data_IF_243154309162
#
_entry.id   IF_243154309162
#
_cell.length_a   1.000
_cell.length_b   1.000
_cell.length_c   1.000
_cell.angle_alpha   90.00
_cell.angle_beta   90.00
_cell.angle_gamma   90.00
#
_symmetry.space_group_name_H-M   'P 1'
#
loop_
_entity.id
_entity.type
_entity.pdbx_description
1 polymer ?
#
# COMPACT_ATOMS: atom_id res chain seq x y z
N UNK A 1 -17.48 4.41 -14.99
CA UNK A 1 -15.68 3.57 -15.13
C UNK A 1 -14.99 4.16 -16.43
N UNK A 2 -13.98 4.69 -15.78
CA UNK A 2 -13.09 5.11 -16.76
C UNK A 2 -11.73 4.57 -17.66
N UNK A 3 -11.49 4.92 -18.48
CA UNK A 3 -10.36 3.86 -19.08
C UNK A 3 -9.22 4.03 -18.42
N UNK A 4 -8.17 2.97 -18.47
CA UNK A 4 -6.97 3.13 -18.35
C UNK A 4 -5.98 4.02 -18.69
N UNK A 5 -6.37 4.35 -20.10
CA UNK A 5 -5.29 5.37 -20.15
C UNK A 5 -5.42 6.96 -19.84
N UNK A 6 -4.20 7.20 -18.79
CA UNK A 6 -4.28 8.16 -18.15
C UNK A 6 -4.06 9.61 -19.29
N UNK A 7 -5.39 10.83 -18.91
CA UNK A 7 -5.20 11.56 -19.80
C UNK A 7 -3.67 12.34 -19.28
N UNK A 8 -3.49 13.36 -20.62
CA UNK A 8 -1.98 14.08 -20.40
C UNK A 8 -2.16 15.03 -19.44
N UNK A 9 -3.31 15.85 -19.12
CA UNK A 9 -3.34 16.63 -18.13
C UNK A 9 -2.69 15.86 -16.76
N UNK A 10 -3.55 14.37 -16.06
CA UNK A 10 -2.97 14.29 -15.42
C UNK A 10 -1.80 13.41 -15.59
N UNK A 11 -1.31 13.23 -16.26
CA UNK A 11 0.62 12.46 -16.21
C UNK A 11 1.18 13.68 -15.92
N UNK A 12 0.84 15.32 -16.50
CA UNK A 12 1.80 16.17 -16.26
C UNK A 12 1.60 16.37 -15.32
N UNK A 13 0.61 16.66 -14.27
CA UNK A 13 0.08 16.71 -12.75
C UNK A 13 0.60 15.43 -12.05
N UNK A 14 0.97 14.20 -12.34
CA UNK A 14 1.34 13.33 -12.06
C UNK A 14 3.12 13.47 -11.58
N UNK A 15 3.49 14.21 -12.93
CA UNK A 15 4.68 14.51 -12.78
C UNK A 15 5.36 15.33 -11.95
N UNK A 16 4.70 16.73 -11.91
CA UNK A 16 4.42 17.92 -11.11
C UNK A 16 4.41 17.51 -10.04
N UNK A 17 3.51 16.01 -9.25
CA UNK A 17 3.41 16.37 -7.89
C UNK A 17 4.18 15.45 -7.49
N UNK A 18 5.40 14.66 -8.47
CA UNK A 18 6.40 13.79 -8.05
C UNK A 18 7.33 14.40 -7.52
N UNK A 19 7.63 15.54 -8.14
CA UNK A 19 8.46 16.93 -8.03
C UNK A 19 8.27 17.66 -6.69
N UNK A 20 7.15 17.57 -6.43
CA UNK A 20 6.54 18.84 -5.51
C UNK A 20 6.35 17.68 -4.24
N UNK A 21 6.21 16.48 -4.37
CA UNK A 21 6.49 15.89 -3.40
C UNK A 21 8.36 15.68 -2.79
N UNK A 22 9.07 15.61 -3.86
CA UNK A 22 10.06 15.19 -3.48
C UNK A 22 10.89 16.56 -2.69
N UNK A 23 10.09 17.39 -3.09
CA UNK A 23 10.83 18.41 -2.46
C UNK A 23 10.32 19.03 -0.98
N UNK A 24 9.20 18.70 -1.15
CA UNK A 24 8.77 18.91 0.46
C UNK A 24 9.19 17.43 1.43
N UNK A 25 9.94 16.47 1.07
CA UNK A 25 9.92 15.52 1.72
C UNK A 25 10.84 15.77 2.87
N UNK A 26 11.90 16.43 2.70
CA UNK A 26 12.87 17.01 4.07
C UNK A 26 11.99 17.73 5.15
N UNK A 27 10.56 18.70 4.87
CA UNK A 27 10.06 18.42 5.65
C UNK A 27 9.06 18.08 6.32
N UNK A 28 8.85 17.04 5.46
CA UNK A 28 7.54 15.70 5.60
C UNK A 28 8.53 14.70 7.11
N UNK A 29 9.66 14.94 7.02
CA UNK A 29 10.68 14.20 7.67
C UNK A 29 10.59 14.39 8.96
N UNK A 30 11.46 15.93 8.77
CA UNK A 30 12.23 16.78 10.26
C UNK A 30 10.44 16.58 10.79
N UNK A 31 9.57 17.20 10.79
CA UNK A 31 8.04 17.18 11.11
C UNK A 31 8.27 15.86 12.01
N UNK A 32 8.06 14.77 11.02
CA UNK A 32 7.41 13.35 11.34
C UNK A 32 8.78 12.65 12.32
N UNK A 33 10.24 12.86 12.25
CA UNK A 33 11.19 12.97 13.39
C UNK A 33 10.63 13.72 14.58
N UNK A 34 10.38 15.01 14.64
CA UNK A 34 9.91 15.73 15.65
C UNK A 34 8.59 15.43 16.44
N UNK A 35 7.42 15.23 15.49
CA UNK A 35 6.68 14.14 15.95
C UNK A 35 6.99 12.85 17.18
N UNK A 36 7.59 11.92 15.95
CA UNK A 36 8.03 10.77 16.93
C UNK A 36 8.41 11.02 18.40
N UNK A 37 9.32 11.64 18.44
CA UNK A 37 10.00 11.77 19.83
C UNK A 37 9.24 12.44 21.21
N UNK A 38 8.18 12.64 20.56
CA UNK A 38 6.61 13.06 21.62
C UNK A 38 5.02 12.50 21.78
N UNK A 39 5.42 11.11 21.06
CA UNK A 39 4.26 10.04 20.58
C UNK A 39 4.76 8.98 20.61
N UNK A 40 6.08 8.67 21.79
CA UNK A 40 6.33 6.92 21.79
C UNK A 40 5.06 6.08 21.57
N UNK A 41 5.66 4.75 21.21
CA UNK A 41 4.70 3.52 21.06
C UNK A 41 4.74 2.58 22.35
N UNK A 42 3.86 1.96 22.98
CA UNK A 42 3.82 1.26 24.09
C UNK A 42 5.24 -0.15 24.19
N UNK A 43 5.91 -0.30 23.10
CA UNK A 43 6.79 -1.07 23.07
C UNK A 43 8.44 -0.08 23.12
N UNK A 44 8.40 0.77 22.51
CA UNK A 44 8.86 2.04 23.08
C UNK A 44 9.42 2.70 24.36
N UNK A 45 8.02 2.83 25.28
CA UNK A 45 7.98 3.18 26.87
C UNK A 45 8.43 2.29 27.67
N UNK A 46 8.34 0.38 27.14
CA UNK A 46 8.45 -0.92 27.54
C UNK A 46 9.86 -0.56 27.97
N UNK A 47 10.57 -0.04 26.67
CA UNK A 47 12.06 -0.78 26.58
C UNK A 47 12.96 0.32 26.85
N UNK A 48 12.56 1.08 26.31
CA UNK A 48 13.69 2.72 26.35
C UNK A 48 13.41 3.35 28.35
N UNK A 49 12.55 2.94 28.74
CA UNK A 49 12.96 3.51 30.15
C UNK A 49 12.60 4.89 30.23
N UNK A 50 12.10 6.13 31.27
CA UNK A 50 11.52 7.13 31.21
C UNK A 50 12.75 8.32 30.97
N UNK A 51 13.67 7.76 31.37
CA UNK A 51 15.04 8.97 31.16
C UNK A 51 15.41 8.74 30.04
N UNK A 52 15.71 7.45 29.21
CA UNK A 52 15.98 7.76 27.53
C UNK A 52 15.14 8.55 26.91
N UNK A 53 13.86 8.12 26.38
CA UNK A 53 12.66 8.77 25.86
C UNK A 53 13.42 10.26 26.53
N UNK A 54 13.57 10.63 27.92
CA UNK A 54 13.91 12.31 27.36
C UNK A 54 14.28 13.16 27.47
N UNK A 55 15.50 11.82 27.52
CA UNK A 55 16.94 12.31 26.72
C UNK A 55 17.39 12.43 25.17
N UNK A 56 16.61 11.72 24.79
CA UNK A 56 16.65 11.44 23.46
C UNK A 56 15.69 13.22 22.88
N UNK A 57 14.38 13.20 23.58
CA UNK A 57 13.39 14.39 23.72
C UNK A 57 14.61 15.58 23.75
N UNK A 58 15.50 15.88 24.61
CA UNK A 58 16.17 16.87 24.56
C UNK A 58 16.95 16.94 23.97
N UNK A 59 17.67 15.89 23.38
CA UNK A 59 18.81 16.48 22.07
C UNK A 59 18.82 16.38 20.57
N UNK A 60 17.24 16.13 20.67
CA UNK A 60 17.09 15.76 19.03
C UNK A 60 15.51 16.68 18.38
N UNK A 61 14.66 17.10 19.79
CA UNK A 61 13.81 18.34 19.65
C UNK A 61 14.81 19.64 18.56
N UNK A 62 15.77 20.08 19.52
CA UNK A 62 16.15 21.49 19.00
C UNK A 62 16.62 21.11 17.17
N UNK A 63 17.27 20.30 16.78
CA UNK A 63 17.98 20.03 15.41
C UNK A 63 16.51 19.65 14.80
N UNK A 64 15.70 18.99 14.81
CA UNK A 64 14.65 18.27 14.16
C UNK A 64 13.26 19.62 13.70
N UNK A 65 13.22 20.32 15.25
CA UNK A 65 12.54 21.82 15.08
C UNK A 65 12.97 22.76 14.39
N UNK A 66 14.01 22.93 14.08
CA UNK A 66 15.06 23.86 13.39
C UNK A 66 15.42 23.49 12.13
N UNK A 67 15.40 22.50 11.95
CA UNK A 67 15.18 21.48 10.41
C UNK A 67 14.11 21.96 9.33
N UNK A 68 12.93 21.86 10.38
CA UNK A 68 11.33 22.21 10.33
C UNK A 68 10.69 23.58 9.79
N UNK A 69 11.18 24.48 10.84
CA UNK A 69 11.08 25.77 10.91
C UNK A 69 12.33 26.34 9.29
N UNK A 70 13.34 25.71 9.43
CA UNK A 70 14.14 26.56 8.15
C UNK A 70 13.36 26.07 6.82
N UNK A 71 12.36 24.90 6.90
CA UNK A 71 12.00 24.21 5.40
C UNK A 71 10.13 24.91 5.71
N UNK A 72 10.16 25.61 6.34
CA UNK A 72 8.56 25.36 6.41
C UNK A 72 7.94 27.17 5.55
N UNK A 73 9.43 28.34 5.19
CA UNK A 73 8.93 28.42 3.92
C UNK A 73 8.63 28.04 2.28
N UNK A 74 9.32 26.69 1.97
CA UNK A 74 9.25 25.84 1.07
C UNK A 74 8.05 25.53 1.08
N UNK A 75 7.89 24.95 2.37
CA UNK A 75 6.63 23.93 2.61
C UNK A 75 5.17 24.90 2.60
N UNK A 76 5.04 26.05 2.70
CA UNK A 76 4.18 27.00 2.76
C UNK A 76 3.47 27.56 1.58
N UNK A 77 4.68 27.38 0.56
CA UNK A 77 4.64 27.98 -1.26
C UNK A 77 4.06 26.09 -1.80
N UNK A 78 5.45 25.06 -2.01
CA UNK A 78 4.94 23.82 -2.07
C UNK A 78 3.49 23.32 -1.95
N UNK A 79 2.88 23.28 -0.42
CA UNK A 79 1.80 22.64 -0.17
C UNK A 79 0.66 23.02 -0.72
N UNK A 80 0.39 24.43 -1.12
CA UNK A 80 -0.80 24.93 -2.33
C UNK A 80 -0.94 24.42 -3.12
N UNK A 81 0.73 24.28 -3.79
CA UNK A 81 0.44 24.02 -5.21
C UNK A 81 0.48 22.41 -5.26
N UNK A 82 0.66 21.80 -4.11
CA UNK A 82 0.17 20.38 -4.25
C UNK A 82 -1.32 19.78 -3.79
N UNK A 83 -2.05 20.94 -3.22
CA UNK A 83 -3.19 21.16 -3.53
C UNK A 83 -3.84 20.77 -4.53
N UNK A 84 -3.37 21.84 -5.38
CA UNK A 84 -3.76 22.11 -6.81
C UNK A 84 -3.12 21.06 -7.54
N UNK A 85 -2.31 20.84 -7.82
CA UNK A 85 -2.20 19.87 -8.95
C UNK A 85 -3.02 18.55 -8.23
N UNK A 86 -3.23 18.09 -7.42
CA UNK A 86 -4.59 16.90 -6.58
C UNK A 86 -5.68 17.20 -7.67
N UNK A 87 -6.39 18.59 -7.56
CA UNK A 87 -7.42 18.82 -8.23
C UNK A 87 -7.25 18.43 -9.48
N UNK A 88 -6.20 18.31 -10.31
CA UNK A 88 -6.26 18.00 -11.78
C UNK A 88 -5.82 16.22 -11.89
N UNK A 89 -5.31 15.81 -11.45
CA UNK A 89 -4.72 14.45 -10.94
C UNK A 89 -5.75 13.63 -11.06
N UNK A 90 -6.06 12.62 -11.74
CA UNK A 90 -7.12 11.41 -12.13
C UNK A 90 -7.11 10.69 -10.33
N UNK A 91 -8.26 10.25 -9.70
CA UNK A 91 -8.61 9.44 -8.54
C UNK A 91 -8.18 8.76 -8.58
N UNK A 92 -6.96 7.83 -8.68
CA UNK A 92 -6.04 6.78 -8.71
C UNK A 92 -5.00 7.30 -9.75
N UNK A 93 -4.08 6.27 -9.62
CA UNK A 93 -2.81 5.55 -10.47
C UNK A 93 -3.15 4.29 -10.93
N UNK A 94 -2.83 3.92 -11.78
CA UNK A 94 -2.64 2.37 -12.36
C UNK A 94 -1.03 2.05 -12.58
N UNK A 95 -0.69 0.85 -12.35
CA UNK A 95 0.31 0.35 -12.24
C UNK A 95 0.48 -0.93 -12.61
N UNK A 96 1.14 -1.17 -14.14
CA UNK A 96 1.29 -2.63 -14.85
C UNK A 96 2.71 -2.90 -15.20
N UNK A 97 3.42 -3.86 -14.53
CA UNK A 97 4.82 -4.38 -14.26
C UNK A 97 4.70 -5.94 -14.67
N UNK A 98 5.29 -6.65 -15.83
CA UNK A 98 5.06 -7.88 -15.76
C UNK A 98 6.34 -8.20 -15.04
N UNK A 99 7.41 -9.45 -14.87
CA UNK A 99 8.08 -10.07 -14.68
C UNK A 99 8.31 -11.65 -15.52
N UNK A 100 9.06 -11.74 -15.29
CA UNK A 100 8.87 -13.79 -16.61
C UNK A 100 7.28 -14.47 -15.69
N UNK A 101 7.92 -14.57 -14.55
CA UNK A 101 6.94 -15.46 -13.31
C UNK A 101 5.69 -15.03 -13.83
N UNK A 102 5.03 -13.71 -13.71
CA UNK A 102 3.69 -13.26 -13.96
C UNK A 102 3.10 -13.45 -15.37
N UNK A 103 3.84 -13.21 -15.97
CA UNK A 103 3.60 -13.79 -17.79
C UNK A 103 3.06 -15.36 -17.59
N UNK A 104 4.31 -15.98 -17.30
CA UNK A 104 3.51 -17.32 -16.89
C UNK A 104 2.81 -17.81 -16.41
N UNK A 105 2.34 -17.06 -15.12
CA UNK A 105 1.14 -17.22 -14.44
C UNK A 105 -0.10 -16.85 -14.78
N UNK A 106 0.03 -15.80 -15.88
CA UNK A 106 -1.32 -15.02 -16.43
C UNK A 106 -1.93 -15.99 -17.55
N UNK A 107 -0.68 -16.41 -18.32
CA UNK A 107 -0.78 -17.34 -19.44
C UNK A 107 -1.33 -18.72 -19.24
N UNK A 108 -0.96 -19.58 -17.72
CA UNK A 108 -1.25 -20.48 -17.09
C UNK A 108 -2.93 -20.15 -17.15
N UNK A 109 -3.27 -18.99 -15.92
CA UNK A 109 -4.41 -18.94 -15.88
C UNK A 109 -5.50 -18.50 -16.83
N UNK A 110 -5.24 -18.43 -17.98
CA UNK A 110 -6.21 -18.00 -19.39
C UNK A 110 -6.24 -19.13 -19.42
N UNK A 111 -5.09 -19.78 -19.60
CA UNK A 111 -6.06 -21.28 -20.42
C UNK A 111 -6.62 -22.00 -19.42
N UNK A 112 -6.41 -21.93 -17.84
CA UNK A 112 -7.12 -22.99 -16.92
C UNK A 112 -8.89 -21.97 -17.00
N UNK A 113 -8.98 -20.98 -17.00
CA UNK A 113 -10.12 -20.00 -17.34
C UNK A 113 -10.94 -20.28 -18.85
N UNK A 114 -10.24 -20.50 -19.52
CA UNK A 114 -10.85 -21.29 -21.08
C UNK A 114 -11.38 -22.58 -20.63
N UNK A 115 -10.51 -23.27 -20.21
CA UNK A 115 -11.11 -24.91 -19.69
C UNK A 115 -12.24 -25.16 -18.48
N UNK A 116 -12.52 -24.01 -17.77
CA UNK A 116 -13.48 -23.93 -16.84
C UNK A 116 -13.17 -24.13 -15.37
N UNK A 117 -11.38 -24.88 -15.35
CA UNK A 117 -11.05 -25.60 -14.47
C UNK A 117 -10.06 -24.35 -13.43
N UNK A 118 -10.86 -23.14 -13.74
CA UNK A 118 -9.91 -21.98 -12.38
C UNK A 118 -10.85 -21.61 -11.54
N UNK A 119 -9.99 -21.61 -9.98
CA UNK A 119 -11.12 -20.94 -8.73
C UNK A 119 -10.38 -19.80 -9.03
N UNK A 120 -11.07 -18.53 -8.37
CA UNK A 120 -10.41 -17.41 -8.42
C UNK A 120 -10.61 -16.97 -6.43
N UNK A 121 -9.27 -16.60 -6.29
CA UNK A 121 -9.00 -16.35 -4.85
C UNK A 121 -9.42 -14.37 -4.35
N UNK A 122 -9.76 -14.29 -4.19
CA UNK A 122 -9.76 -12.89 -3.31
C UNK A 122 -10.05 -12.70 -1.73
N UNK A 123 -8.86 -11.77 -1.65
CA UNK A 123 -8.33 -11.39 -0.12
C UNK A 123 -8.75 -10.06 0.16
N UNK A 124 -8.82 -9.66 1.36
CA UNK A 124 -8.90 -8.03 1.77
C UNK A 124 -8.30 -7.99 2.88
N UNK A 125 -6.95 -7.13 3.17
CA UNK A 125 -6.70 -6.52 4.36
C UNK A 125 -6.65 -5.15 4.62
N UNK A 126 -6.60 -4.91 5.87
CA UNK A 126 -6.44 -3.82 6.69
C UNK A 126 -5.25 -3.42 7.04
N UNK A 127 -4.28 -3.11 6.49
CA UNK A 127 -2.91 -3.13 6.70
C UNK A 127 -2.08 -1.77 7.65
N UNK A 128 -2.99 -1.01 7.99
CA UNK A 128 -2.68 0.31 8.90
C UNK A 128 -1.17 0.93 8.59
N UNK A 129 -1.18 1.37 7.10
CA UNK A 129 0.50 1.97 6.71
C UNK A 129 -0.17 3.62 6.40
N UNK A 130 0.30 3.93 7.70
CA UNK A 130 -0.42 5.27 7.91
C UNK A 130 0.59 6.48 7.95
N UNK A 131 0.78 7.66 7.63
CA UNK A 131 1.82 8.61 7.61
C UNK A 131 2.77 8.46 9.57
N UNK A 132 3.59 8.32 9.73
CA UNK A 132 4.51 7.76 10.92
C UNK A 132 3.33 7.89 12.74
N UNK A 133 3.43 9.83 12.81
CA UNK A 133 2.40 10.35 13.51
C UNK A 133 1.35 9.30 14.09
N UNK A 134 0.26 9.51 12.72
CA UNK A 134 -0.89 8.79 13.14
C UNK A 134 -0.68 7.21 13.30
N UNK A 135 0.52 6.31 12.58
CA UNK A 135 0.70 5.04 12.65
C UNK A 135 1.29 4.96 14.26
N UNK A 136 2.19 5.83 15.27
CA UNK A 136 2.41 6.34 16.25
C UNK A 136 0.92 6.27 17.29
N UNK A 137 -0.03 6.64 17.06
CA UNK A 137 -1.39 7.10 17.90
C UNK A 137 -1.99 5.34 17.71
N UNK A 138 -1.50 4.33 16.75
CA UNK A 138 -2.25 3.29 16.67
C UNK A 138 -1.34 2.49 17.74
N UNK A 139 0.11 2.95 18.31
CA UNK A 139 1.00 2.20 18.48
C UNK A 139 1.63 1.60 17.69
N UNK A 140 2.06 1.41 16.14
CA UNK A 140 2.41 1.23 15.30
C UNK A 140 3.85 1.99 14.85
N UNK A 141 4.93 1.39 14.97
CA UNK A 141 6.56 2.22 14.42
C UNK A 141 6.49 1.49 13.46
N UNK A 142 7.90 2.52 12.70
CA UNK A 142 8.18 1.97 11.96
C UNK A 142 7.49 1.94 10.63
N UNK A 143 7.02 2.45 10.08
CA UNK A 143 6.03 1.83 8.74
C UNK A 143 7.13 2.05 7.21
N UNK A 144 8.44 2.38 7.61
CA UNK A 144 9.32 1.93 6.33
C UNK A 144 9.09 0.43 6.40
N UNK A 145 9.51 -0.41 7.81
CA UNK A 145 10.43 -1.59 8.22
C UNK A 145 8.73 -2.48 7.60
N UNK A 146 7.61 -2.06 8.26
CA UNK A 146 6.14 -2.66 8.40
C UNK A 146 5.98 -3.10 6.88
N UNK A 147 6.36 -1.78 5.90
CA UNK A 147 5.68 -1.84 4.57
C UNK A 147 6.60 -2.87 3.81
N UNK A 148 7.74 -2.86 3.88
CA UNK A 148 8.77 -4.02 3.46
C UNK A 148 8.39 -5.34 3.87
N UNK A 149 8.33 -5.64 5.10
CA UNK A 149 7.74 -6.78 6.10
C UNK A 149 6.35 -7.49 5.42
N UNK A 150 5.30 -6.44 5.77
CA UNK A 150 4.18 -7.03 5.14
C UNK A 150 4.19 -7.20 3.24
N UNK A 151 4.63 -6.90 2.68
CA UNK A 151 5.08 -7.11 1.37
C UNK A 151 5.82 -8.53 0.84
N UNK A 152 6.72 -8.32 1.60
CA UNK A 152 7.93 -9.44 1.40
C UNK A 152 6.89 -10.99 1.67
N UNK A 153 6.32 -10.75 2.85
CA UNK A 153 5.65 -12.10 3.52
C UNK A 153 4.31 -12.26 2.63
N UNK A 154 3.61 -11.04 2.14
CA UNK A 154 2.44 -11.58 0.60
C UNK A 154 3.14 -12.55 -0.14
N UNK A 155 4.00 -11.57 -0.91
CA UNK A 155 5.07 -12.43 -2.27
C UNK A 155 5.31 -13.71 -2.00
N UNK A 156 6.45 -14.17 -0.36
CA UNK A 156 6.31 -15.72 0.01
C UNK A 156 5.67 -16.28 0.28
N UNK A 157 4.23 -16.13 0.32
CA UNK A 157 2.97 -16.97 0.35
C UNK A 157 2.53 -17.39 -0.72
N UNK A 158 2.29 -16.10 -1.50
CA UNK A 158 2.14 -15.95 -2.97
C UNK A 158 2.93 -17.06 -3.96
N UNK A 159 4.11 -17.15 -3.53
CA UNK A 159 4.99 -17.86 -3.90
C UNK A 159 5.03 -18.99 -3.77
N UNK A 160 5.00 -19.40 -2.71
CA UNK A 160 5.34 -20.88 -2.62
C UNK A 160 3.34 -21.69 -2.87
N UNK A 161 2.56 -21.17 -2.30
CA UNK A 161 1.17 -21.37 -3.02
C UNK A 161 1.46 -21.66 -4.70
N UNK A 162 2.52 -21.29 -5.09
CA UNK A 162 1.90 -21.39 -6.82
C UNK A 162 3.51 -22.63 -7.60
N UNK A 163 4.41 -23.14 -6.86
CA UNK A 163 4.96 -23.78 -7.08
C UNK A 163 4.26 -24.97 -6.64
N UNK A 164 3.34 -25.46 -6.59
CA UNK A 164 2.74 -26.32 -5.97
C UNK A 164 1.39 -26.64 -7.39
N UNK A 165 1.60 -25.66 -7.92
CA UNK A 165 0.18 -25.43 -9.29
C UNK A 165 1.04 -25.53 -10.47
N UNK A 166 2.56 -25.14 -10.87
CA UNK A 166 3.00 -25.20 -11.80
C UNK A 166 3.50 -26.83 -12.02
N UNK A 167 3.74 -27.21 -13.25
CA UNK A 167 4.11 -28.57 -13.19
C UNK A 167 5.90 -28.69 -13.27
N UNK A 168 5.80 -29.90 -12.47
CA UNK A 168 7.55 -29.71 -11.74
C UNK A 168 8.14 -30.60 -13.38
N UNK A 169 8.54 -29.90 -13.96
CA UNK A 169 9.28 -30.07 -14.85
C UNK A 169 10.98 -30.81 -14.16
N UNK A 170 11.26 -32.02 -14.22
CA UNK A 170 12.11 -33.19 -13.60
C UNK A 170 13.11 -32.45 -13.77
N UNK A 171 14.15 -33.11 -12.46
CA UNK A 171 15.47 -33.30 -11.95
C UNK A 171 15.88 -31.76 -11.01
N UNK A 172 15.98 -32.10 -10.00
CA UNK A 172 17.07 -32.31 -9.10
C UNK A 172 16.56 -32.55 -7.54
N UNK A 173 17.71 -33.60 -6.86
CA UNK A 173 17.19 -34.31 -5.48
C UNK A 173 17.37 -32.99 -4.40
N UNK A 174 16.23 -33.87 -3.29
CA UNK A 174 16.84 -34.09 -2.28
C UNK A 174 15.22 -32.66 -1.23
N UNK A 175 14.31 -32.64 -0.70
CA UNK A 175 13.37 -32.88 0.59
C UNK A 175 12.63 -33.62 0.52
N UNK A 176 12.23 -34.06 2.05
CA UNK A 176 11.07 -35.10 2.57
C UNK A 176 10.05 -35.11 2.19
N UNK A 177 9.31 -35.97 1.58
CA UNK A 177 8.08 -36.13 1.10
C UNK A 177 7.28 -36.50 2.54
N UNK A 178 6.44 -35.20 3.13
CA UNK A 178 5.69 -35.56 3.91
C UNK A 178 4.58 -35.62 2.74
N UNK A 179 4.12 -36.95 2.41
CA UNK A 179 2.94 -37.04 1.44
C UNK A 179 2.06 -37.68 2.80
N UNK A 180 0.89 -36.67 2.47
CA UNK A 180 -0.26 -37.01 3.28
C UNK A 180 -1.49 -35.95 2.42
N UNK A 181 -2.11 -37.00 1.52
CA UNK A 181 -2.91 -36.70 1.20
C UNK A 181 -3.15 -35.45 -0.24
N UNK A 182 -3.33 -36.44 -1.18
CA UNK A 182 -4.07 -35.93 -2.50
C UNK A 182 -5.71 -36.01 -1.95
N UNK A 183 -6.19 -35.17 -0.43
CA UNK A 183 -7.97 -35.38 -0.66
C UNK A 183 -7.89 -33.83 -0.76
N UNK A 184 -8.92 -34.05 -1.71
CA UNK A 184 -9.56 -32.42 -1.75
C UNK A 184 -10.26 -31.94 -0.58
N UNK A 185 -9.20 -31.03 -0.50
CA UNK A 185 -9.45 -30.35 1.37
C UNK A 185 -10.80 -29.45 0.14
N UNK A 186 -11.77 -29.67 0.68
CA UNK A 186 -12.70 -28.58 1.19
C UNK A 186 -11.86 -27.84 2.37
N UNK A 187 -11.79 -26.70 1.27
CA UNK A 187 -10.92 -25.45 2.21
C UNK A 187 -12.01 -25.15 3.64
N UNK A 188 -11.62 -25.90 4.32
CA UNK A 188 -12.87 -25.79 5.69
C UNK A 188 -13.03 -24.22 5.64
N UNK A 189 -14.70 -24.03 5.87
CA UNK A 189 -14.83 -22.69 5.40
C UNK A 189 -15.15 -22.34 6.91
N UNK A 190 -14.26 -20.80 7.04
CA UNK A 190 -13.45 -20.44 8.71
C UNK A 190 -12.38 -21.01 8.50
N UNK A 191 -11.14 -21.71 8.03
CA UNK A 191 -10.01 -22.25 8.67
C UNK A 191 -9.38 -20.94 8.95
N UNK A 192 -8.66 -20.84 10.34
CA UNK A 192 -7.70 -19.77 10.19
C UNK A 192 -6.06 -20.51 9.89
N UNK A 193 -5.37 -19.93 8.78
CA UNK A 193 -4.11 -19.45 8.58
C UNK A 193 -3.14 -19.28 8.58
N UNK A 194 -1.95 -19.18 8.99
CA UNK A 194 -0.19 -18.69 8.74
C UNK A 194 0.15 -17.90 7.67
N UNK A 195 -0.73 -18.41 6.85
CA UNK A 195 0.00 -17.91 5.44
C UNK A 195 -0.99 -17.73 4.35
N UNK A 196 -0.81 -16.63 3.99
CA UNK A 196 -1.82 -16.23 2.81
C UNK A 196 -2.66 -17.08 1.49
N UNK A 197 -3.35 -17.72 1.49
CA UNK A 197 -4.38 -18.21 0.19
C UNK A 197 -3.62 -18.02 -1.02
N UNK A 198 -4.19 -18.61 -1.72
CA UNK A 198 -3.37 -18.15 -3.25
C UNK A 198 -4.13 -16.82 -3.72
N UNK A 199 -3.99 -16.26 -3.87
CA UNK A 199 -5.02 -14.47 -4.68
C UNK A 199 -4.68 -14.04 -5.69
N UNK A 200 -6.03 -14.38 -6.46
CA UNK A 200 -6.05 -13.31 -7.89
C UNK A 200 -6.33 -11.78 -7.25
N UNK A 201 -6.82 -11.88 -6.76
CA UNK A 201 -7.44 -10.17 -6.70
C UNK A 201 -6.75 -9.88 -4.92
N UNK A 202 -6.52 -9.04 -4.55
CA UNK A 202 -5.89 -8.62 -3.07
C UNK A 202 -6.16 -6.92 -2.94
N UNK A 203 -7.45 -6.79 -1.83
CA UNK A 203 -8.05 -5.58 -1.79
C UNK A 203 -7.47 -4.57 -0.47
N UNK A 204 -6.56 -3.58 -0.63
CA UNK A 204 -5.88 -3.43 0.79
C UNK A 204 -6.47 -2.17 1.25
N UNK A 205 -6.51 -2.31 2.54
CA UNK A 205 -6.88 -0.66 3.18
C UNK A 205 -6.35 0.11 4.28
N UNK A 206 -6.35 0.84 4.75
CA UNK A 206 -5.30 1.86 5.34
C UNK A 206 -4.06 2.26 4.38
N UNK A 207 -3.63 1.84 3.44
CA UNK A 207 -2.27 2.24 3.00
C UNK A 207 -2.39 3.91 2.48
N UNK A 208 -2.39 4.68 3.41
CA UNK A 208 -2.09 6.45 3.41
C UNK A 208 -0.68 6.42 3.20
N UNK A 209 0.40 5.74 3.45
CA UNK A 209 1.73 6.60 3.22
C UNK A 209 2.16 6.53 1.64
N UNK A 210 1.96 7.80 0.97
CA UNK A 210 2.25 7.78 -0.80
C UNK A 210 3.86 7.55 -0.54
N UNK A 211 4.74 7.65 0.47
CA UNK A 211 6.06 7.46 0.42
C UNK A 211 5.99 6.06 0.44
N UNK A 212 6.23 5.16 1.42
CA UNK A 212 6.32 4.01 2.07
C UNK A 212 5.43 3.01 1.37
N UNK A 213 4.38 3.34 0.42
CA UNK A 213 3.37 2.30 -0.44
C UNK A 213 3.92 2.35 -1.34
N UNK A 214 5.26 3.02 -2.32
CA UNK A 214 5.57 2.66 -3.21
C UNK A 214 6.75 1.65 -3.01
N UNK A 215 7.36 0.74 -1.85
CA UNK A 215 8.08 -0.27 -1.50
C UNK A 215 7.13 -1.57 -1.42
N UNK A 216 5.85 -1.13 -0.42
CA UNK A 216 4.89 -2.01 -0.66
C UNK A 216 4.67 -2.38 -1.76
N UNK A 217 4.13 -1.63 -2.92
CA UNK A 217 4.09 -1.69 -4.29
C UNK A 217 4.73 -2.61 -5.40
N UNK A 218 5.94 -2.31 -4.99
CA UNK A 218 7.28 -2.78 -5.63
C UNK A 218 7.27 -4.38 -5.44
N UNK A 219 7.37 -4.26 -4.09
CA UNK A 219 7.57 -6.09 -3.67
C UNK A 219 5.87 -6.56 -4.00
N UNK A 220 5.04 -6.37 -4.38
CA UNK A 220 3.20 -6.72 -4.81
C UNK A 220 3.58 -7.30 -6.07
N UNK A 221 4.46 -6.35 -6.27
CA UNK A 221 4.46 -6.47 -8.38
C UNK A 221 5.33 -7.96 -8.57
N UNK A 222 6.20 -8.26 -7.47
CA UNK A 222 6.44 -9.34 -8.18
C UNK A 222 5.54 -10.61 -8.04
N UNK A 223 3.96 -10.74 -7.89
CA UNK A 223 2.95 -11.29 -7.78
C UNK A 223 1.94 -10.84 -8.61
N UNK A 224 1.69 -9.95 -8.26
CA UNK A 224 0.57 -8.89 -9.03
C UNK A 224 0.70 -8.34 -10.04
N UNK A 225 0.59 -8.10 -11.44
CA UNK A 225 1.31 -7.44 -12.34
C UNK A 225 0.34 -5.83 -12.66
N UNK A 226 -0.76 -6.08 -11.83
CA UNK A 226 -1.86 -5.10 -12.46
C UNK A 226 -2.05 -4.20 -10.60
N UNK A 227 -1.68 -3.19 -10.50
CA UNK A 227 -2.18 -2.52 -9.39
C UNK A 227 -2.55 -1.42 -9.08
N UNK A 228 -3.73 -0.99 -8.71
CA UNK A 228 -4.30 0.40 -8.43
C UNK A 228 -4.12 0.83 -7.22
N UNK A 229 -3.98 2.11 -7.11
CA UNK A 229 -2.87 2.76 -6.14
C UNK A 229 -3.10 4.08 -5.87
N UNK A 230 -2.83 4.88 -4.95
CA UNK A 230 -2.84 6.22 -4.71
C UNK A 230 -4.43 6.54 -4.82
N UNK A 231 -5.35 5.91 -4.67
CA UNK A 231 -6.67 6.34 -4.50
C UNK A 231 -7.29 7.05 -4.03
N UNK A 232 -8.16 8.17 -4.40
CA UNK A 232 -9.04 9.11 -3.94
C UNK A 232 -9.16 10.33 -4.50
N UNK A 233 -10.19 10.92 -3.64
CA UNK A 233 -10.76 12.54 -4.49
C UNK A 233 -9.72 13.49 -2.85
N UNK A 234 -9.01 14.47 -3.62
CA UNK A 234 -8.63 16.07 -2.97
C UNK A 234 -8.92 16.66 -2.99
N UNK A 235 -10.18 17.25 -2.17
CA UNK A 235 -11.06 18.42 -2.04
C UNK A 235 -11.12 18.91 -1.07
N UNK A 236 -11.40 20.35 -0.55
CA UNK A 236 -11.73 20.90 0.28
C UNK A 236 -13.06 20.30 1.55
N UNK A 237 -14.24 20.03 0.45
CA UNK A 237 -15.15 19.68 1.22
C UNK A 237 -14.86 17.66 1.25
N UNK A 238 -13.75 17.25 0.89
CA UNK A 238 -13.85 15.88 1.31
C UNK A 238 -12.95 15.28 2.16
N UNK A 239 -11.73 15.44 2.06
CA UNK A 239 -10.82 15.27 2.68
C UNK A 239 -9.58 16.53 3.26
N UNK A 240 -10.10 17.84 2.70
CA UNK A 240 -9.51 19.02 2.79
C UNK A 240 -7.56 18.98 2.60
N UNK A 241 -7.36 18.19 1.09
CA UNK A 241 -6.16 17.54 0.74
C UNK A 241 -5.32 16.69 1.88
N UNK A 242 -5.52 16.24 3.06
CA UNK A 242 -4.97 15.60 3.83
C UNK A 242 -4.67 14.27 3.19
N UNK A 243 -5.35 13.30 3.26
CA UNK A 243 -4.93 11.87 3.16
C UNK A 243 -6.12 11.24 2.05
N UNK A 244 -5.14 10.12 1.18
CA UNK A 244 -6.09 9.54 0.19
C UNK A 244 -7.02 8.68 0.76
N UNK A 245 -7.67 7.73 0.00
CA UNK A 245 -8.56 6.62 0.88
C UNK A 245 -7.81 5.94 1.63
N UNK A 246 -6.54 5.50 1.03
CA UNK A 246 -6.22 4.18 1.70
C UNK A 246 -6.11 2.87 1.17
N UNK A 247 -6.88 3.26 -0.15
CA UNK A 247 -7.21 1.73 -0.72
C UNK A 247 -6.40 1.54 -1.99
N UNK A 248 -5.74 -0.18 -1.95
CA UNK A 248 -4.90 -0.42 -3.43
C UNK A 248 -5.70 -1.66 -3.35
N UNK A 249 -5.25 -1.65 -4.98
CA UNK A 249 -6.02 -3.33 -5.20
C UNK A 249 -5.01 -3.63 -6.51
N UNK A 250 -4.51 -5.17 -5.99
CA UNK A 250 -3.51 -5.62 -6.65
C UNK A 250 -4.23 -6.72 -7.27
N UNK A 251 -3.94 -7.30 -8.58
CA UNK A 251 -4.75 -8.30 -9.53
C UNK A 251 -3.82 -8.76 -10.35
N UNK A 252 -3.69 -10.19 -10.27
CA UNK A 252 -3.36 -11.17 -11.62
C UNK A 252 -3.68 -10.61 -12.80
N UNK A 253 -4.83 -10.42 -13.22
CA UNK A 253 -5.79 -9.99 -14.76
C UNK A 253 -5.59 -8.94 -15.08
N UNK A 254 -5.89 -8.79 -15.98
CA UNK A 254 -5.57 -7.05 -16.33
C UNK A 254 -7.16 -6.44 -16.20
N UNK A 255 -6.88 -5.69 -15.51
CA UNK A 255 -7.93 -4.22 -14.82
C UNK A 255 -8.73 -3.60 -16.58
N UNK A 256 -9.38 -4.01 -16.63
CA UNK A 256 -10.32 -3.03 -17.51
C UNK A 256 -10.48 -1.57 -17.35
N UNK A 257 -11.20 -1.49 -16.15
CA UNK A 257 -11.92 -0.52 -15.48
C UNK A 257 -11.83 -0.08 -14.15
N UNK A 258 -11.49 1.27 -13.55
CA UNK A 258 -11.55 1.65 -12.04
C UNK A 258 -12.61 3.09 -12.05
N UNK A 259 -12.68 3.03 -10.93
CA UNK A 259 -13.83 3.94 -10.51
C UNK A 259 -13.43 4.21 -9.03
N UNK A 260 -13.89 4.92 -8.92
CA UNK A 260 -13.45 5.21 -7.11
C UNK A 260 -14.64 6.68 -7.06
N UNK A 261 -15.41 6.35 -5.63
CA UNK A 261 -16.73 7.48 -5.48
C UNK A 261 -16.27 7.87 -3.93
N UNK A 262 -15.96 8.88 -3.62
CA UNK A 262 -16.08 9.50 -2.16
C UNK A 262 -17.44 8.79 -1.24
N UNK A 263 -17.30 8.43 -0.12
CA UNK A 263 -18.69 8.75 0.53
C UNK A 263 -19.43 10.32 0.60
N UNK A 264 -20.54 10.55 0.60
CA UNK A 264 -21.23 11.94 1.26
C UNK A 264 -21.43 12.40 2.39
N UNK A 265 -20.96 11.29 3.39
CA UNK A 265 -21.95 11.81 5.01
C UNK A 265 -20.38 11.35 5.42
N UNK A 266 -20.00 12.44 6.58
CA UNK A 266 -18.88 11.46 7.43
C UNK A 266 -19.10 12.71 8.86
N UNK A 267 -18.46 11.48 9.83
CA UNK A 267 -18.57 12.63 11.00
C UNK A 267 -17.05 12.97 10.78
N UNK A 268 -17.07 14.02 11.90
CA UNK A 268 -16.22 15.40 12.32
C UNK A 268 -14.38 14.76 11.80
N UNK A 269 -14.02 13.50 11.85
CA UNK A 269 -13.02 13.09 12.15
C UNK A 269 -12.48 12.47 10.95
N UNK A 270 -13.99 12.23 10.05
CA UNK A 270 -13.53 11.32 8.24
C UNK A 270 -13.26 12.68 7.62
N UNK A 271 -12.96 13.92 8.05
CA UNK A 271 -12.95 14.74 7.07
C UNK A 271 -11.17 15.17 6.65
N UNK A 272 -10.31 14.41 6.87
CA UNK A 272 -9.22 14.56 6.86
C UNK A 272 -8.76 12.97 5.58
N UNK A 273 -9.79 12.36 5.41
CA UNK A 273 -9.38 10.82 4.69
C UNK A 273 -10.53 10.96 3.64
N UNK A 274 -10.17 10.87 1.94
CA UNK A 274 -10.80 10.56 1.14
C UNK A 274 -11.59 9.27 1.03
N UNK A 275 -12.33 8.99 2.30
CA UNK A 275 -13.07 7.76 2.63
C UNK A 275 -14.61 7.24 1.52
N UNK A 276 -14.43 6.58 0.58
CA UNK A 276 -14.94 5.99 -0.63
C UNK A 276 -15.13 4.36 -0.98
N UNK A 277 -15.57 4.11 -2.05
CA UNK A 277 -15.63 2.46 -2.44
C UNK A 277 -14.66 2.81 -3.92
N UNK A 278 -14.03 1.79 -3.68
CA UNK A 278 -12.92 1.65 -5.31
C UNK A 278 -13.54 0.32 -6.10
N UNK A 279 -14.50 0.44 -7.05
CA UNK A 279 -14.54 -0.54 -7.72
C UNK A 279 -13.72 -0.84 -9.01
N UNK A 280 -12.80 -2.16 -9.24
CA UNK A 280 -12.59 -2.51 -10.58
C UNK A 280 -13.38 -3.34 -11.35
N UNK A 281 -12.84 -3.65 -12.51
CA UNK A 281 -13.39 -4.57 -13.50
C UNK A 281 -12.56 -5.25 -13.80
N UNK A 282 -12.16 -6.13 -13.76
CA UNK A 282 -11.06 -7.15 -14.06
C UNK A 282 -11.43 -8.76 -14.84
#
# INVERSE_FOLDING_TARGET
MATLREPLASQAANLCLALVRYLLYPSYVSFNCLASLYYPTFEEQEEGGSSNILLKQVLLTLPFAALFILLLPVTAVLLPLRCLLLTVRRPFRYSELHNERTRLLEETARRAIAAGQYKFGVGSANICLMPELLSRMNHLSDVDYRSVSIGQRIKEDQFASHQMVLPCNGSTSGLPSSANGCGKSEQDVGSVSSSFPPLDVLCIQEAWSSYHNKVLIEELHQTFPYIVHDVGIHALNVNSFVLNSGHLVASRHPIEAVEFKPYKHFVDHGKIISMGVTSVKV
#
